data_IF_411363702829
#
_entry.id   IF_411363702829
#
_cell.length_a   1.000
_cell.length_b   1.000
_cell.length_c   1.000
_cell.angle_alpha   90.00
_cell.angle_beta   90.00
_cell.angle_gamma   90.00
#
_symmetry.space_group_name_H-M   'P 1'
#
loop_
_entity.id
_entity.type
_entity.pdbx_description
1 polymer ?
#
# COMPACT_ATOMS: atom_id res chain seq x y z
N UNK A 1 0.33 -44.71 -7.92
CA UNK A 1 0.81 -43.58 -8.72
C UNK A 1 0.83 -42.56 -7.79
N UNK A 2 1.67 -42.07 -6.99
CA UNK A 2 1.59 -40.67 -6.22
C UNK A 2 1.75 -39.39 -6.59
N UNK A 3 1.03 -38.71 -7.13
CA UNK A 3 1.02 -37.44 -7.27
C UNK A 3 1.04 -36.45 -6.28
N UNK A 4 2.38 -35.99 -6.34
CA UNK A 4 2.61 -34.63 -5.17
C UNK A 4 2.03 -33.84 -4.88
N UNK A 5 1.59 -33.22 -4.23
CA UNK A 5 1.44 -31.81 -3.43
C UNK A 5 2.48 -31.13 -3.74
N UNK A 6 2.72 -30.09 -4.53
CA UNK A 6 3.27 -28.78 -4.90
C UNK A 6 2.78 -27.62 -3.46
N UNK A 7 3.60 -27.89 -2.24
CA UNK A 7 3.72 -26.78 -1.42
C UNK A 7 4.65 -25.96 -1.68
N UNK A 8 3.72 -24.01 -2.05
CA UNK A 8 5.11 -23.33 -2.30
C UNK A 8 5.45 -22.96 -1.15
N UNK A 9 6.94 -22.84 -1.34
CA UNK A 9 7.83 -21.71 -0.33
C UNK A 9 7.56 -20.86 1.08
N UNK A 10 8.35 -20.87 1.38
CA UNK A 10 8.90 -20.34 2.58
C UNK A 10 8.05 -19.90 3.48
N UNK A 11 8.41 -20.87 4.82
CA UNK A 11 8.22 -20.00 6.60
C UNK A 11 9.32 -19.48 6.50
N UNK A 12 9.69 -18.48 6.58
CA UNK A 12 10.66 -17.65 7.26
C UNK A 12 9.66 -16.76 8.40
N UNK A 13 10.63 -16.73 9.82
CA UNK A 13 9.79 -15.87 10.68
C UNK A 13 8.95 -14.28 9.62
N UNK A 14 7.59 -14.15 9.93
CA UNK A 14 6.98 -12.81 9.36
C UNK A 14 7.61 -11.57 9.96
N UNK A 15 8.47 -11.02 9.20
CA UNK A 15 9.34 -9.58 10.06
C UNK A 15 8.30 -8.67 10.63
N UNK A 16 6.46 -8.69 10.44
CA UNK A 16 5.77 -7.99 10.52
C UNK A 16 5.16 -8.76 12.31
N UNK A 17 5.22 -9.55 12.49
CA UNK A 17 5.11 -10.39 13.59
C UNK A 17 3.43 -10.26 13.75
N UNK A 18 3.34 -11.77 14.75
CA UNK A 18 2.38 -13.32 14.81
C UNK A 18 1.17 -12.39 14.92
N UNK A 19 0.64 -11.48 15.11
CA UNK A 19 -0.52 -11.42 16.42
C UNK A 19 -1.44 -10.42 15.31
N UNK A 20 -0.89 -9.49 14.42
CA UNK A 20 -2.24 -8.74 13.51
C UNK A 20 -2.23 -9.65 12.43
N UNK A 21 -3.64 -10.40 12.03
CA UNK A 21 -4.38 -11.01 10.80
C UNK A 21 -4.15 -9.43 9.67
N UNK A 22 -2.88 -10.18 9.02
CA UNK A 22 -2.39 -8.95 7.59
C UNK A 22 -3.74 -9.09 6.73
N UNK A 23 -4.52 -7.86 6.82
CA UNK A 23 -5.48 -7.77 5.87
C UNK A 23 -5.66 -7.45 4.78
N UNK A 24 -5.34 -8.05 3.14
CA UNK A 24 -5.51 -6.94 2.58
C UNK A 24 -6.84 -6.27 2.01
N UNK A 25 -6.57 -5.01 2.09
CA UNK A 25 -7.47 -4.13 1.20
C UNK A 25 -7.61 -3.50 -0.12
N UNK A 26 -6.61 -3.72 -0.59
CA UNK A 26 -6.51 -3.60 -1.80
C UNK A 26 -5.16 -3.96 -2.85
N UNK A 27 -5.43 -4.38 -3.85
CA UNK A 27 -4.29 -4.74 -4.93
C UNK A 27 -4.79 -5.28 -6.01
N UNK A 28 -3.97 -4.47 -6.66
CA UNK A 28 -4.19 -3.94 -8.06
C UNK A 28 -3.14 -3.18 -8.57
N UNK A 29 -2.55 -3.70 -10.15
CA UNK A 29 -1.48 -2.45 -11.12
C UNK A 29 -0.17 -3.06 -10.31
N UNK A 30 -0.01 -3.80 -9.57
CA UNK A 30 1.85 -4.07 -8.35
C UNK A 30 1.94 -2.88 -7.79
N UNK A 31 0.40 -2.77 -6.93
CA UNK A 31 -0.21 -1.78 -6.01
C UNK A 31 -0.84 -2.58 -5.13
N UNK A 32 -0.29 -2.83 -3.65
CA UNK A 32 -1.15 -3.95 -2.28
C UNK A 32 -0.97 -2.99 -1.18
N UNK A 33 -2.21 -2.97 -0.54
CA UNK A 33 -2.52 -2.39 0.61
C UNK A 33 -2.70 -3.18 1.35
N UNK A 34 -1.92 -3.55 2.56
CA UNK A 34 -3.15 -4.70 3.84
C UNK A 34 -3.26 -3.41 5.05
N UNK A 35 -3.36 -3.81 6.08
CA UNK A 35 -3.72 -3.64 7.58
C UNK A 35 -1.76 -3.47 7.73
N UNK A 36 -1.03 -4.22 7.55
CA UNK A 36 0.35 -3.65 7.77
C UNK A 36 1.51 -3.16 7.22
N UNK A 37 1.22 -2.97 5.90
CA UNK A 37 1.99 -2.62 5.01
C UNK A 37 1.55 -1.80 3.55
N UNK A 38 2.01 -0.60 3.09
CA UNK A 38 1.83 -0.27 1.70
C UNK A 38 3.19 -0.88 1.29
N UNK A 39 2.80 -1.22 -0.09
CA UNK A 39 3.28 -1.94 -1.56
C UNK A 39 3.36 -1.03 -2.74
N UNK A 40 4.25 -0.93 -3.67
CA UNK A 40 3.98 -0.57 -4.83
C UNK A 40 5.57 -0.13 -5.65
N UNK A 41 5.22 -0.61 -6.83
CA UNK A 41 6.30 -0.36 -7.72
C UNK A 41 7.47 -1.30 -6.47
N UNK A 42 7.64 -2.60 -6.27
CA UNK A 42 8.65 -3.29 -5.62
C UNK A 42 8.81 -2.82 -4.37
N UNK A 43 8.52 -1.07 -4.02
CA UNK A 43 9.04 -0.85 -2.24
C UNK A 43 8.19 -1.27 -1.64
N UNK A 44 7.94 -1.73 -0.01
CA UNK A 44 7.63 -1.82 0.60
C UNK A 44 7.62 -0.97 1.97
N UNK A 45 6.35 -0.26 2.67
CA UNK A 45 6.45 0.79 3.65
C UNK A 45 5.58 0.00 4.51
N UNK A 46 6.21 -0.02 5.89
CA UNK A 46 5.52 -0.20 6.73
C UNK A 46 4.09 1.12 7.14
N UNK A 47 2.95 0.90 7.65
CA UNK A 47 2.08 1.70 8.03
C UNK A 47 2.30 2.36 9.09
N UNK A 48 2.99 1.96 10.06
CA UNK A 48 3.65 2.59 11.30
C UNK A 48 5.03 3.21 11.29
N UNK A 49 5.50 3.10 9.88
CA UNK A 49 6.78 4.46 9.66
C UNK A 49 6.66 5.23 8.41
N UNK A 50 5.02 5.40 8.67
CA UNK A 50 4.66 6.19 7.36
C UNK A 50 3.73 7.27 7.91
N UNK A 51 4.49 8.46 8.09
CA UNK A 51 3.82 9.77 8.49
C UNK A 51 3.05 10.66 7.91
N UNK A 52 2.41 11.32 8.10
CA UNK A 52 1.96 12.69 7.62
C UNK A 52 1.32 12.44 5.67
N UNK A 53 0.42 11.91 5.55
CA UNK A 53 0.42 11.47 4.12
C UNK A 53 -0.26 12.36 3.54
N UNK A 54 -0.22 12.91 2.09
CA UNK A 54 -0.36 13.93 1.11
C UNK A 54 -0.67 13.15 0.00
N UNK A 55 -2.06 14.00 -1.02
CA UNK A 55 -2.82 13.56 -1.73
C UNK A 55 -2.04 14.97 -2.68
N UNK A 56 -1.73 14.59 -4.01
CA UNK A 56 -1.58 15.35 -4.92
C UNK A 56 -2.17 15.85 -5.95
N UNK A 57 -2.99 16.21 -6.48
CA UNK A 57 -3.38 16.43 -8.28
C UNK A 57 -2.79 17.37 -8.80
N UNK A 58 -2.19 16.80 -10.12
CA UNK A 58 -1.47 17.88 -10.93
C UNK A 58 -2.65 18.00 -12.28
N UNK A 59 -2.40 18.52 -13.27
CA UNK A 59 -3.11 19.05 -14.46
C UNK A 59 -4.08 19.53 -14.06
N UNK A 60 -5.00 19.12 -15.61
CA UNK A 60 -6.14 19.88 -15.56
C UNK A 60 -6.79 19.67 -17.25
N UNK A 61 -8.25 19.97 -17.52
CA UNK A 61 -8.83 19.59 -18.91
C UNK A 61 -8.19 19.37 -19.82
N UNK A 62 -7.30 20.02 -19.99
CA UNK A 62 -6.09 19.74 -21.41
C UNK A 62 -4.96 19.16 -21.28
N UNK A 63 -4.52 18.86 -19.75
CA UNK A 63 -3.26 17.86 -19.63
C UNK A 63 -3.25 16.64 -19.46
N UNK A 64 -4.33 16.10 -18.97
CA UNK A 64 -4.37 14.73 -17.95
C UNK A 64 -4.72 15.00 -16.71
N UNK A 65 -5.28 14.05 -15.71
CA UNK A 65 -5.44 14.32 -14.83
C UNK A 65 -4.24 13.87 -14.18
N UNK A 66 -3.12 13.62 -13.25
CA UNK A 66 -1.74 12.77 -12.34
C UNK A 66 -2.22 12.98 -11.11
N UNK A 67 -2.45 11.44 -10.04
CA UNK A 67 -2.90 11.61 -9.09
C UNK A 67 -1.49 11.09 -8.07
N UNK A 68 -1.26 11.57 -7.29
CA UNK A 68 0.02 11.35 -6.05
C UNK A 68 -0.18 11.17 -5.11
N UNK A 69 0.40 9.84 -4.03
CA UNK A 69 0.07 9.97 -2.54
C UNK A 69 1.56 9.83 -2.25
N UNK A 70 1.73 10.97 -1.45
CA UNK A 70 2.95 11.15 -0.79
C UNK A 70 3.22 10.52 0.82
N UNK A 71 3.94 10.32 1.11
CA UNK A 71 4.50 10.25 2.64
C UNK A 71 5.51 10.60 3.55
N UNK A 72 5.91 10.88 4.47
CA UNK A 72 6.98 11.08 5.19
C UNK A 72 7.42 9.68 5.55
N UNK A 73 8.74 9.10 5.15
CA UNK A 73 9.20 7.94 6.01
C UNK A 73 10.67 8.62 6.47
N UNK A 74 10.74 8.09 7.74
CA UNK A 74 12.87 8.47 8.24
C UNK A 74 12.54 9.82 7.94
N UNK A 75 11.92 10.73 7.84
CA UNK A 75 12.03 12.38 7.55
C UNK A 75 12.01 12.67 6.65
N UNK A 76 12.09 11.73 5.27
CA UNK A 76 12.11 11.92 3.85
C UNK A 76 10.27 12.10 3.19
N UNK A 77 10.23 13.22 2.28
CA UNK A 77 9.49 12.77 1.57
C UNK A 77 9.59 11.93 0.10
N UNK A 78 8.53 10.89 0.57
CA UNK A 78 8.26 9.75 -0.31
C UNK A 78 7.65 9.48 -1.18
N UNK A 79 7.13 9.35 -2.55
CA UNK A 79 6.16 9.20 -3.36
C UNK A 79 5.86 7.31 -3.09
N UNK A 80 4.58 7.36 -2.49
CA UNK A 80 4.25 5.65 -2.72
C UNK A 80 3.36 5.55 -3.55
N UNK A 81 2.67 6.02 -4.50
CA UNK A 81 2.09 5.83 -5.79
C UNK A 81 1.57 7.04 -6.53
N UNK A 82 1.25 6.63 -7.57
CA UNK A 82 0.83 7.43 -8.85
C UNK A 82 -0.31 6.82 -9.73
N UNK A 83 -1.43 7.71 -10.05
CA UNK A 83 -1.87 7.14 -11.51
C UNK A 83 -2.58 8.33 -12.46
N UNK A 84 -3.12 7.92 -13.26
CA UNK A 84 -4.30 8.76 -14.06
C UNK A 84 -5.32 8.37 -13.42
N UNK A 85 -5.96 7.42 -13.04
CA UNK A 85 -7.29 7.03 -12.98
C UNK A 85 -7.85 7.42 -11.65
N UNK A 86 -8.67 8.44 -11.65
CA UNK A 86 -9.10 8.97 -10.24
C UNK A 86 -10.10 7.76 -9.52
N UNK A 87 -10.71 6.80 -9.66
CA UNK A 87 -11.29 5.29 -9.21
C UNK A 87 -10.49 4.98 -8.81
N UNK A 88 -9.16 4.70 -9.31
CA UNK A 88 -7.83 4.11 -8.62
C UNK A 88 -7.39 4.86 -7.73
N UNK A 89 -6.99 5.99 -7.61
CA UNK A 89 -6.66 6.92 -6.72
C UNK A 89 -7.31 6.84 -5.49
N UNK A 90 -8.80 7.40 -5.42
CA UNK A 90 -9.86 6.99 -4.18
C UNK A 90 -9.55 5.78 -3.79
N UNK A 91 -10.08 4.17 -4.18
CA UNK A 91 -9.83 3.06 -3.91
C UNK A 91 -8.35 3.27 -2.81
N UNK A 92 -7.44 3.32 -3.23
CA UNK A 92 -6.09 3.38 -3.14
C UNK A 92 -5.84 3.73 -1.08
N UNK A 93 -6.44 5.30 -1.54
CA UNK A 93 -6.53 6.42 -0.71
C UNK A 93 -7.40 5.56 0.57
N UNK A 94 -8.84 5.03 0.06
CA UNK A 94 -9.93 4.70 1.14
C UNK A 94 -9.43 3.62 1.96
N UNK A 95 -7.90 2.44 1.33
CA UNK A 95 -7.61 1.33 1.92
C UNK A 95 -6.93 1.68 2.62
N UNK A 96 -5.85 2.62 2.64
CA UNK A 96 -4.91 3.24 3.62
C UNK A 96 -5.17 3.87 4.82
N UNK A 97 -6.38 4.37 4.50
CA UNK A 97 -7.36 5.28 5.43
C UNK A 97 -7.84 4.00 6.96
N UNK A 98 -8.15 2.87 5.60
CA UNK A 98 -8.72 1.98 6.43
C UNK A 98 -7.85 1.01 7.64
N UNK A 99 -7.04 0.95 6.62
CA UNK A 99 -5.55 0.53 7.10
C UNK A 99 -5.25 0.77 8.50
N UNK A 100 -5.17 2.30 8.29
CA UNK A 100 -4.58 2.96 9.56
C UNK A 100 -5.28 2.80 10.64
N UNK A 101 -6.51 3.03 10.29
CA UNK A 101 -7.68 3.12 11.54
C UNK A 101 -7.20 1.31 12.06
N UNK A 102 -7.10 0.46 11.21
CA UNK A 102 -6.93 -0.64 12.08
C UNK A 102 -5.47 -1.10 12.59
N UNK A 103 -4.76 -0.19 12.37
CA UNK A 103 -3.30 -0.26 13.21
C UNK A 103 -3.23 0.57 14.59
N UNK A 104 -4.18 1.77 14.56
CA UNK A 104 -4.58 2.59 15.72
C UNK A 104 -3.83 3.86 15.32
N UNK A 105 -3.55 3.99 14.21
CA UNK A 105 -2.69 5.20 13.79
C UNK A 105 -3.65 6.32 12.92
N UNK A 106 -4.86 6.62 13.87
CA UNK A 106 -5.44 7.90 13.29
C UNK A 106 -5.95 8.32 14.79
#
# INVERSE_FOLDING_TARGET
>A
MNASNATPASSGPDPFGANSRVTVLYTADGTTVTTAFFESGGFRFRLTELERFERVEHGGWLQGRMYELWAWFEGQRVRLFQCYDSQEFGQVCRALTRAREHAGLV
#
